data_IF_335135833683
#
_entry.id   IF_335135833683
#
_cell.length_a   1.000
_cell.length_b   1.000
_cell.length_c   1.000
_cell.angle_alpha   90.00
_cell.angle_beta   90.00
_cell.angle_gamma   90.00
#
_symmetry.space_group_name_H-M   'P 1'
#
loop_
_entity.id
_entity.type
_entity.pdbx_description
1 polymer ?
#
# COMPACT_ATOMS: atom_id res chain seq x y z
N UNK A 1 -12.58 17.71 -10.54
CA UNK A 1 -12.46 16.89 -9.53
C UNK A 1 -11.32 17.14 -8.91
N UNK A 2 -11.06 17.68 -7.96
CA UNK A 2 -9.19 17.97 -7.15
C UNK A 2 -8.58 16.64 -7.70
N UNK A 3 -7.78 16.83 -8.21
CA UNK A 3 -6.20 16.23 -8.65
C UNK A 3 -6.29 15.40 -6.69
N UNK A 4 -6.25 14.27 -6.60
CA UNK A 4 -5.62 14.02 -5.01
C UNK A 4 -4.17 13.44 -5.27
N UNK A 5 -3.51 13.92 -4.67
CA UNK A 5 -1.98 14.17 -4.88
C UNK A 5 -1.47 12.73 -4.03
N UNK A 6 -0.87 11.80 -4.55
CA UNK A 6 -0.86 10.34 -2.93
C UNK A 6 0.90 10.79 -3.36
N UNK A 7 1.44 10.90 -2.26
CA UNK A 7 3.07 10.17 -2.18
C UNK A 7 3.33 9.30 -1.32
N UNK A 8 4.64 8.52 -1.40
CA UNK A 8 4.75 6.89 -1.01
C UNK A 8 6.46 7.25 -0.85
N UNK A 9 6.68 6.62 0.61
CA UNK A 9 7.81 6.82 0.94
C UNK A 9 8.12 5.26 1.30
N UNK A 10 9.63 5.27 1.75
CA UNK A 10 10.28 3.62 2.46
C UNK A 10 9.68 4.37 4.28
N UNK A 11 10.24 3.53 4.83
CA UNK A 11 10.13 3.75 6.56
C UNK A 11 11.52 3.50 6.74
N UNK A 12 12.47 3.96 7.83
CA UNK A 12 13.90 3.89 8.05
C UNK A 12 14.24 3.22 9.26
N UNK A 13 13.05 3.61 10.08
CA UNK A 13 13.14 2.87 11.61
C UNK A 13 11.65 3.00 12.48
N UNK A 14 11.43 2.57 13.71
CA UNK A 14 9.82 2.22 14.32
C UNK A 14 9.48 3.46 15.05
N UNK A 15 9.99 4.76 15.33
CA UNK A 15 9.99 5.72 16.03
C UNK A 15 8.36 6.02 15.95
N UNK A 16 8.38 6.02 14.33
CA UNK A 16 6.34 6.03 14.21
C UNK A 16 5.60 5.39 15.23
N UNK A 17 6.05 4.38 15.92
CA UNK A 17 4.86 3.45 16.15
C UNK A 17 4.72 4.03 17.14
N UNK A 18 5.30 4.92 18.37
CA UNK A 18 4.94 5.67 19.48
C UNK A 18 3.74 6.54 19.30
N UNK A 19 3.59 7.12 17.88
CA UNK A 19 2.90 8.26 17.47
C UNK A 19 1.75 7.98 16.52
N UNK A 20 1.59 6.45 16.68
CA UNK A 20 0.19 5.46 15.99
C UNK A 20 -1.06 5.62 16.65
N UNK A 21 -1.90 6.74 16.13
CA UNK A 21 -3.23 6.79 16.62
C UNK A 21 -4.24 5.65 16.61
N UNK A 22 -4.05 5.21 15.53
CA UNK A 22 -5.11 3.98 15.27
C UNK A 22 -4.19 2.97 14.45
N UNK A 23 -4.66 1.68 14.00
CA UNK A 23 -4.22 0.49 13.98
C UNK A 23 -5.08 -0.27 12.99
N UNK A 24 -5.34 -0.69 11.80
CA UNK A 24 -6.04 -1.70 11.04
C UNK A 24 -5.72 -3.02 9.78
N UNK A 25 -6.32 -4.25 10.40
CA UNK A 25 -5.16 -4.77 9.21
C UNK A 25 -5.90 -4.99 8.58
N UNK A 26 -5.32 -5.10 7.23
CA UNK A 26 -5.39 -5.16 5.45
C UNK A 26 -5.13 -6.45 4.90
N UNK A 27 -6.32 -6.67 4.25
CA UNK A 27 -5.19 -7.71 3.46
C UNK A 27 -6.34 -7.47 2.15
N UNK A 28 -5.08 -7.37 0.75
CA UNK A 28 -5.29 -6.85 -0.31
C UNK A 28 -4.99 -7.64 -1.91
N UNK A 29 -6.86 -8.40 -2.26
CA UNK A 29 -6.38 -9.57 -2.95
C UNK A 29 -7.15 -8.83 -4.30
N UNK A 30 -5.84 -9.40 -5.31
CA UNK A 30 -6.29 -9.19 -6.78
C UNK A 30 -6.73 -10.19 -7.27
N UNK A 31 -8.42 -9.77 -7.61
CA UNK A 31 -9.31 -10.61 -8.39
C UNK A 31 -8.79 -10.53 -9.94
N UNK A 32 -8.91 -9.24 -10.56
CA UNK A 32 -8.71 -9.29 -12.15
C UNK A 32 -7.91 -8.21 -12.35
N UNK A 33 -7.39 -8.69 -13.51
CA UNK A 33 -6.76 -6.72 -14.65
C UNK A 33 -7.52 -7.17 -15.52
N UNK A 34 -8.17 -6.26 -16.21
CA UNK A 34 -8.62 -6.00 -17.46
C UNK A 34 -7.94 -4.94 -18.28
N UNK A 35 -7.84 -4.74 -19.46
CA UNK A 35 -7.25 -3.72 -20.50
C UNK A 35 -7.75 -2.12 -19.78
N UNK A 36 -6.44 -1.46 -19.46
CA UNK A 36 -6.70 -0.19 -18.59
C UNK A 36 -6.78 -0.92 -17.41
N UNK A 37 -7.40 -1.17 -16.53
CA UNK A 37 -7.63 -1.57 -15.38
C UNK A 37 -7.68 -2.77 -14.88
N UNK A 38 -8.11 -3.20 -12.97
CA UNK A 38 -8.07 -3.36 -12.07
C UNK A 38 -8.86 -4.49 -11.29
N UNK A 39 -9.49 -5.37 -10.88
CA UNK A 39 -10.72 -5.21 -9.76
C UNK A 39 -9.48 -6.18 -8.63
N UNK A 40 -9.68 -5.24 -7.16
CA UNK A 40 -8.98 -5.98 -6.00
C UNK A 40 -10.61 -5.88 -5.06
N UNK A 41 -10.33 -7.21 -4.07
CA UNK A 41 -11.07 -7.27 -2.82
C UNK A 41 -10.15 -6.91 -1.77
N UNK A 42 -10.43 -5.63 -1.22
CA UNK A 42 -9.57 -5.43 0.36
C UNK A 42 -11.05 -6.49 1.23
N UNK A 43 -10.17 -6.58 2.40
CA UNK A 43 -10.54 -6.97 3.62
C UNK A 43 -9.83 -5.78 4.65
N UNK A 44 -10.85 -4.91 5.34
CA UNK A 44 -10.51 -4.05 6.21
C UNK A 44 -11.26 -4.13 7.63
N UNK A 45 -11.01 -4.96 8.64
CA UNK A 45 -11.83 -4.99 9.57
C UNK A 45 -13.14 -5.90 9.30
N UNK A 46 -14.22 -5.41 9.58
CA UNK A 46 -15.52 -6.21 8.87
C UNK A 46 -15.96 -5.27 8.13
N UNK A 47 -15.22 -4.86 7.04
CA UNK A 47 -15.70 -3.68 6.34
C UNK A 47 -15.33 -4.09 4.61
N UNK A 48 -15.47 -5.37 3.99
CA UNK A 48 -14.87 -5.78 2.92
C UNK A 48 -15.41 -5.10 1.73
N UNK A 49 -14.22 -4.37 0.88
CA UNK A 49 -14.90 -3.78 -0.25
C UNK A 49 -14.06 -4.10 -1.33
N UNK A 50 -15.16 -4.12 -2.61
CA UNK A 50 -14.55 -4.33 -4.21
C UNK A 50 -14.51 -3.15 -4.54
N UNK A 51 -12.91 -3.10 -5.33
CA UNK A 51 -12.50 -1.69 -5.66
C UNK A 51 -12.28 -2.21 -7.49
N UNK A 52 -12.74 -1.35 -8.30
CA UNK A 52 -12.62 -1.00 -9.62
C UNK A 52 -11.96 -0.01 -9.64
N UNK A 53 -10.88 -0.03 -10.38
CA UNK A 53 -9.72 1.04 -10.65
C UNK A 53 -9.53 0.92 -12.50
N UNK A 54 -10.02 1.88 -13.06
CA UNK A 54 -9.55 2.05 -14.97
C UNK A 54 -8.50 2.86 -15.24
N UNK A 55 -8.21 2.59 -16.02
CA UNK A 55 -7.32 3.48 -16.73
C UNK A 55 -6.61 4.49 -16.56
N UNK A 56 -5.40 4.82 -16.58
CA UNK A 56 -4.85 5.64 -15.96
C UNK A 56 -4.67 7.10 -16.90
N UNK A 57 -5.21 8.21 -16.55
CA UNK A 57 -4.64 9.61 -17.34
C UNK A 57 -4.07 10.32 -17.01
N UNK A 58 -2.46 10.83 -16.98
CA UNK A 58 -1.62 11.27 -16.21
C UNK A 58 -1.37 10.88 -14.40
N UNK A 59 -1.75 11.85 -13.78
CA UNK A 59 -2.04 11.13 -12.35
C UNK A 59 -3.86 10.64 -11.76
N UNK A 60 -3.92 11.09 -12.60
CA UNK A 60 -5.64 10.46 -11.95
C UNK A 60 -6.23 9.07 -13.17
N UNK A 61 -7.13 8.21 -12.30
CA UNK A 61 -7.93 7.56 -12.44
C UNK A 61 -9.12 7.39 -12.10
N UNK A 62 -10.35 6.96 -12.60
CA UNK A 62 -11.70 6.18 -12.08
C UNK A 62 -11.31 4.97 -11.52
N UNK A 63 -11.96 5.11 -10.19
CA UNK A 63 -12.32 3.94 -9.28
C UNK A 63 -13.45 3.88 -8.80
N UNK A 64 -13.97 2.93 -8.63
CA UNK A 64 -15.11 2.42 -7.84
C UNK A 64 -15.17 1.69 -6.82
N UNK A 65 -15.88 2.19 -5.44
CA UNK A 65 -15.85 1.23 -4.09
C UNK A 65 -17.14 0.25 -3.91
N UNK A 66 -17.30 -0.61 -3.79
CA UNK A 66 -18.56 -1.29 -3.77
C UNK A 66 -18.64 -1.99 -2.13
N UNK A 67 -18.93 -1.44 -1.32
CA UNK A 67 -19.33 -2.69 -0.34
C UNK A 67 -19.82 -3.72 -0.06
N UNK A 68 -19.16 -5.39 0.18
CA UNK A 68 -19.86 -6.29 0.18
C UNK A 68 -19.72 -6.79 1.43
N UNK A 69 -20.85 -8.07 1.65
CA UNK A 69 -21.16 -8.51 2.86
C UNK A 69 -19.79 -9.50 3.09
N UNK A 70 -19.51 -9.81 3.93
CA UNK A 70 -18.32 -10.69 4.34
C UNK A 70 -18.33 -12.39 3.31
N UNK A 71 -19.37 -12.73 3.46
CA UNK A 71 -19.45 -13.85 2.49
C UNK A 71 -19.30 -13.74 1.58
N UNK A 72 -20.30 -13.15 0.57
CA UNK A 72 -19.86 -12.44 -0.90
C UNK A 72 -17.88 -11.97 -1.20
N UNK A 73 -17.52 -11.46 -0.03
CA UNK A 73 -16.01 -10.74 0.00
C UNK A 73 -15.08 -12.28 -0.48
N UNK A 74 -15.23 -13.37 0.69
CA UNK A 74 -14.83 -14.30 1.16
C UNK A 74 -14.95 -15.35 -0.57
N UNK A 75 -16.17 -15.65 -0.96
CA UNK A 75 -16.48 -16.35 -1.72
C UNK A 75 -15.39 -15.53 -3.18
N UNK A 76 -15.62 -14.55 -3.44
CA UNK A 76 -14.90 -13.68 -4.87
C UNK A 76 -13.48 -14.15 -4.24
N UNK A 77 -12.84 -13.98 -3.03
CA UNK A 77 -11.60 -14.54 -2.80
C UNK A 77 -11.14 -15.64 -2.92
N UNK A 78 -12.11 -16.57 -2.83
CA UNK A 78 -11.81 -18.05 -2.89
C UNK A 78 -11.58 -18.57 -4.69
N UNK A 79 -12.56 -17.69 -4.93
CA UNK A 79 -13.15 -18.07 -6.51
C UNK A 79 -11.75 -17.88 -7.55
N UNK A 80 -11.29 -16.16 -7.54
CA UNK A 80 -10.97 -15.26 -8.13
C UNK A 80 -9.43 -14.89 -7.85
N UNK A 81 -9.35 -14.89 -6.75
CA UNK A 81 -8.15 -14.17 -6.16
C UNK A 81 -6.83 -14.89 -7.16
N UNK A 82 -5.73 -13.70 -7.56
CA UNK A 82 -4.80 -14.41 -8.15
C UNK A 82 -3.51 -14.13 -7.22
N UNK A 83 -3.40 -15.12 -6.52
CA UNK A 83 -2.12 -15.40 -5.74
C UNK A 83 -2.66 -14.80 -4.19
N UNK A 84 -2.26 -14.80 -3.50
CA UNK A 84 -2.00 -14.57 -1.90
C UNK A 84 -2.56 -12.92 -2.11
N UNK A 85 -2.85 -12.78 -0.32
CA UNK A 85 -3.50 -11.36 -0.59
C UNK A 85 -2.36 -10.84 -0.20
N UNK A 86 -2.20 -9.49 -0.33
CA UNK A 86 -1.51 -8.34 -0.08
C UNK A 86 -1.55 -7.76 1.91
N UNK A 87 -1.22 -8.40 2.43
CA UNK A 87 -1.37 -8.54 4.00
C UNK A 87 -0.49 -7.73 4.99
N UNK A 88 -1.08 -6.38 5.58
CA UNK A 88 -0.54 -5.62 6.24
C UNK A 88 -1.09 -4.80 7.51
N UNK A 89 -0.61 -4.24 8.67
CA UNK A 89 -0.89 -3.68 9.46
C UNK A 89 -0.85 -2.19 9.09
N UNK A 90 -2.08 -1.19 9.19
CA UNK A 90 -1.59 -0.01 8.52
C UNK A 90 -2.11 0.93 9.52
N UNK A 91 -1.39 1.92 10.28
CA UNK A 91 -1.56 2.97 11.01
C UNK A 91 -1.16 4.01 10.49
N UNK A 92 -2.37 4.66 11.24
CA UNK A 92 -2.60 6.35 11.18
C UNK A 92 -1.80 7.32 12.07
N UNK A 93 -1.24 8.10 11.59
CA UNK A 93 0.00 8.88 12.57
C UNK A 93 -0.20 10.11 11.57
N UNK A 94 -0.38 10.95 12.83
CA UNK A 94 -0.96 12.83 12.57
C UNK A 94 1.01 13.53 12.69
N UNK A 95 1.06 14.08 11.87
CA UNK A 95 2.25 15.38 11.55
C UNK A 95 1.54 16.16 10.98
N UNK A 96 1.90 17.38 11.95
CA UNK A 96 1.49 18.73 11.76
C UNK A 96 -0.12 18.51 11.43
N UNK A 97 -0.75 18.88 10.36
CA UNK A 97 -1.81 18.89 9.81
C UNK A 97 -2.12 18.01 8.45
N UNK A 98 -0.98 16.89 8.63
CA UNK A 98 -1.37 16.01 7.44
C UNK A 98 -1.76 14.20 8.23
N UNK A 99 -2.35 13.82 7.39
CA UNK A 99 -2.44 12.16 8.38
C UNK A 99 -1.08 11.50 7.51
N UNK A 100 -0.73 10.70 7.80
CA UNK A 100 0.11 9.70 7.08
C UNK A 100 -0.10 8.29 7.46
N UNK A 101 -0.37 7.45 6.68
CA UNK A 101 -0.48 6.23 6.28
C UNK A 101 0.62 4.79 6.31
N UNK A 102 0.61 4.28 7.52
CA UNK A 102 2.41 4.02 7.83
C UNK A 102 1.99 2.06 7.47
N UNK A 103 2.18 1.70 6.20
CA UNK A 103 1.83 0.12 5.73
C UNK A 103 3.18 -0.52 6.72
N UNK A 104 2.75 -1.39 7.55
CA UNK A 104 3.87 -2.26 8.17
C UNK A 104 3.28 -3.62 7.30
N UNK A 105 3.78 -4.25 6.52
CA UNK A 105 3.78 -5.70 5.38
C UNK A 105 3.89 -6.76 6.48
N UNK A 106 2.68 -7.79 6.41
CA UNK A 106 2.55 -9.05 7.15
C UNK A 106 3.24 -10.25 6.33
N UNK A 107 3.34 -11.11 6.98
CA UNK A 107 3.34 -12.31 6.20
C UNK A 107 5.40 -12.78 5.50
N UNK A 108 5.14 -13.02 4.23
CA UNK A 108 6.31 -13.07 2.87
C UNK A 108 7.03 -11.64 3.39
N UNK A 109 6.73 -10.64 3.26
CA UNK A 109 7.23 -8.75 3.16
C UNK A 109 7.63 -8.45 4.70
N UNK A 110 7.19 -9.15 5.62
CA UNK A 110 7.69 -9.08 7.11
C UNK A 110 9.12 -8.34 6.93
N UNK A 111 9.04 -6.81 7.78
CA UNK A 111 10.33 -5.98 7.78
C UNK A 111 10.37 -5.12 6.41
N UNK A 112 9.35 -5.16 5.49
CA UNK A 112 8.95 -3.98 4.41
C UNK A 112 7.91 -3.11 5.67
N UNK A 113 8.43 -1.95 5.26
CA UNK A 113 7.50 -0.33 6.05
C UNK A 113 7.34 0.78 4.94
N UNK A 114 6.69 1.26 4.71
CA UNK A 114 6.18 2.19 3.88
C UNK A 114 5.52 2.87 4.09
N UNK A 115 5.42 4.63 3.88
CA UNK A 115 4.33 5.38 4.45
C UNK A 115 3.97 6.34 3.19
N UNK A 116 2.49 6.49 3.29
CA UNK A 116 1.76 6.91 2.10
C UNK A 116 0.97 8.63 2.86
N UNK A 117 1.30 9.69 2.04
CA UNK A 117 0.48 10.72 2.76
C UNK A 117 -0.45 11.29 1.09
N UNK A 118 -1.53 11.53 1.44
CA UNK A 118 -2.95 11.94 0.33
C UNK A 118 -2.54 13.79 0.69
N UNK A 119 -2.01 14.06 -0.53
CA UNK A 119 -2.04 15.90 -0.81
C UNK A 119 -3.13 16.25 -1.68
N UNK A 120 -3.60 17.71 -1.26
CA UNK A 120 -4.72 18.66 -2.27
C UNK A 120 -3.93 19.16 -3.39
N UNK A 121 -2.68 19.29 -3.33
CA UNK A 121 -2.34 19.63 -4.28
C UNK A 121 -0.37 18.90 -4.32
N UNK A 122 -0.05 19.22 -5.77
CA UNK A 122 1.59 18.49 -5.98
C UNK A 122 2.46 19.71 -5.65
N UNK A 123 2.23 21.11 -5.32
CA UNK A 123 2.92 22.10 -4.39
C UNK A 123 2.69 22.55 -3.06
N UNK A 124 1.59 21.45 -2.31
CA UNK A 124 1.35 21.50 -0.75
C UNK A 124 2.10 21.08 0.14
N UNK A 125 2.98 22.17 0.99
CA UNK A 125 3.78 21.82 1.55
C UNK A 125 3.51 21.53 2.85
N UNK A 126 4.12 20.52 3.23
CA UNK A 126 4.14 19.14 4.39
C UNK A 126 5.21 18.99 5.01
N UNK A 127 4.83 18.49 6.79
CA UNK A 127 6.02 17.30 7.38
C UNK A 127 6.66 16.54 7.08
N UNK A 128 7.78 16.22 7.15
CA UNK A 128 8.79 14.91 6.52
C UNK A 128 9.72 14.34 7.84
N UNK A 129 8.66 13.81 8.56
CA UNK A 129 9.20 12.90 9.47
C UNK A 129 10.73 12.18 9.94
N UNK A 130 11.26 12.26 10.75
CA UNK A 130 12.73 11.22 11.33
C UNK A 130 12.29 10.24 10.56
N UNK A 131 11.51 9.07 10.54
CA UNK A 131 11.28 7.64 10.18
C UNK A 131 10.89 7.84 8.50
N UNK A 132 10.51 8.96 8.02
CA UNK A 132 11.05 8.50 6.19
C UNK A 132 11.97 8.39 5.90
N UNK A 133 11.82 7.86 4.81
CA UNK A 133 13.55 7.61 4.08
C UNK A 133 13.09 7.91 2.56
N UNK A 134 13.35 7.10 1.32
CA UNK A 134 13.81 7.10 0.12
C UNK A 134 12.23 7.51 -0.33
N UNK A 135 11.78 8.49 -1.13
CA UNK A 135 10.46 8.54 -1.97
C UNK A 135 10.33 7.83 -2.63
N UNK A 136 9.35 6.73 -2.69
CA UNK A 136 9.24 5.53 -3.95
C UNK A 136 7.60 6.23 -4.64
N UNK A 137 6.91 7.08 -4.51
CA UNK A 137 6.37 7.67 -5.49
C UNK A 137 6.28 7.37 -6.68
N UNK A 138 5.75 6.53 -7.29
CA UNK A 138 5.70 6.27 -9.01
C UNK A 138 6.56 4.84 -8.96
N UNK A 139 7.48 4.58 -8.04
CA UNK A 139 8.09 3.35 -8.01
C UNK A 139 7.19 2.05 -8.78
N UNK A 140 7.10 1.27 -9.58
CA UNK A 140 6.60 0.14 -9.87
C UNK A 140 7.14 -0.96 -9.61
N UNK A 141 8.48 -1.11 -9.31
CA UNK A 141 9.18 -2.18 -8.44
C UNK A 141 8.47 -2.63 -7.21
N UNK A 142 7.30 -0.97 -6.17
CA UNK A 142 7.06 -1.60 -5.06
C UNK A 142 5.68 -1.01 -5.26
N UNK A 143 4.61 -1.04 -6.51
CA UNK A 143 3.17 -1.57 -6.83
C UNK A 143 2.91 -2.80 -5.95
N UNK A 144 1.84 -2.45 -4.93
CA UNK A 144 0.91 -3.59 -4.84
C UNK A 144 0.53 -4.99 -5.43
N UNK A 145 0.72 -4.61 -6.68
CA UNK A 145 0.61 -5.76 -8.01
C UNK A 145 2.11 -6.28 -7.51
N UNK A 146 3.00 -5.51 -7.63
CA UNK A 146 4.64 -6.61 -7.96
C UNK A 146 4.37 -7.11 -6.60
N UNK A 147 4.33 -6.20 -5.26
CA UNK A 147 4.94 -7.01 -3.91
C UNK A 147 3.93 -8.42 -4.22
N UNK A 148 2.51 -8.22 -4.19
CA UNK A 148 1.23 -9.32 -4.23
C UNK A 148 2.09 -10.83 -4.91
N UNK A 149 2.95 -10.26 -6.20
CA UNK A 149 3.40 -11.24 -7.38
C UNK A 149 4.73 -11.70 -6.03
N UNK A 150 5.73 -11.21 -5.68
CA UNK A 150 7.02 -11.69 -5.15
C UNK A 150 6.22 -11.88 -3.80
N UNK A 151 5.53 -12.17 -2.95
CA UNK A 151 4.49 -12.71 -1.94
C UNK A 151 4.58 -14.21 -2.33
N UNK A 152 4.13 -14.46 -3.66
CA UNK A 152 4.34 -16.14 -4.05
C UNK A 152 5.51 -17.27 -4.16
N UNK A 153 6.35 -16.67 -4.25
CA UNK A 153 7.53 -17.33 -4.12
C UNK A 153 8.52 -16.58 -2.84
N UNK A 154 9.23 -17.57 -2.17
CA UNK A 154 10.45 -16.99 -0.54
C UNK A 154 11.36 -16.16 -1.25
N UNK A 155 11.52 -16.96 -2.14
CA UNK A 155 12.80 -15.62 -3.24
C UNK A 155 12.36 -14.45 -3.53
N UNK A 156 11.54 -13.87 -4.41
CA UNK A 156 11.10 -13.05 -4.65
C UNK A 156 10.56 -12.27 -3.08
N UNK A 157 10.52 -12.58 -2.49
CA UNK A 157 10.18 -11.55 -1.09
C UNK A 157 11.32 -11.08 -0.27
N UNK A 158 11.98 -12.16 -0.55
CA UNK A 158 13.33 -11.88 0.35
C UNK A 158 14.38 -10.91 -0.06
N UNK A 159 14.21 -10.91 -1.88
CA UNK A 159 14.65 -10.08 -2.64
C UNK A 159 13.85 -8.24 -2.52
N UNK A 160 12.89 -8.43 -2.20
CA UNK A 160 11.82 -6.99 -1.85
C UNK A 160 12.97 -6.33 -0.79
N UNK A 161 12.58 -7.66 0.73
CA UNK A 161 13.12 -7.09 1.63
C UNK A 161 14.28 -6.48 1.62
N UNK A 162 15.54 -7.43 1.56
CA UNK A 162 16.79 -7.01 1.24
C UNK A 162 17.12 -5.84 0.76
N UNK A 163 16.18 -5.13 -0.35
CA UNK A 163 16.73 -3.99 -1.28
C UNK A 163 15.75 -2.99 -0.39
N UNK A 164 14.83 -2.86 0.03
CA UNK A 164 13.63 -2.08 0.47
C UNK A 164 12.72 -2.09 2.07
N UNK A 165 13.42 -3.13 3.06
CA UNK A 165 13.44 -3.04 4.02
C UNK A 165 13.99 -2.40 4.75
N UNK A 166 13.19 -1.88 6.30
CA UNK A 166 13.79 -1.30 7.21
C UNK A 166 15.31 -1.45 7.97
N UNK A 167 16.00 -2.40 7.25
CA UNK A 167 17.00 -2.60 7.70
C UNK A 167 17.95 -2.98 6.35
N UNK A 168 17.60 -2.63 5.08
CA UNK A 168 18.16 -2.56 3.86
C UNK A 168 19.27 -1.72 4.36
N UNK A 169 20.57 -2.46 4.06
CA UNK A 169 21.80 -1.36 4.03
C UNK A 169 21.43 -0.64 2.74
N UNK A 170 21.98 0.94 2.76
CA UNK A 170 21.42 1.42 1.86
C UNK A 170 22.11 1.18 0.46
N UNK A 171 20.91 0.99 -0.36
CA UNK A 171 21.50 1.10 -2.04
C UNK A 171 21.84 2.65 -1.93
N UNK A 172 23.04 3.13 -2.03
CA UNK A 172 23.40 4.65 -2.53
C UNK A 172 22.30 5.30 -3.25
N UNK A 173 22.08 6.44 -3.36
CA UNK A 173 22.05 6.88 -4.06
C UNK A 173 23.08 7.46 -4.99
N UNK A 174 22.73 7.06 -5.56
CA UNK A 174 23.76 7.39 -7.20
C UNK A 174 22.69 7.99 -8.13
#
# INVERSE_FOLDING_TARGET
MALEVERKYLVVNDTWRGEAAASRHIEDHLIARFEGGKARVRLCEDQPTLTLKGERHGAARSEYHVSLTSDDAQGIISEFAKGPGLEKLRHEVKVGEHLWQVDEYLGPLLGLVTAEIELGAESEDFDIPEWTGREITGDTRLSSAVLAEASRDPNGAAQIITLYGVNAVGGSND
#
